data_IF_459744768063
#
_entry.id   IF_459744768063
#
_cell.length_a   1.000
_cell.length_b   1.000
_cell.length_c   1.000
_cell.angle_alpha   90.00
_cell.angle_beta   90.00
_cell.angle_gamma   90.00
#
_symmetry.space_group_name_H-M   'P 1'
#
loop_
_entity.id
_entity.type
_entity.pdbx_description
1 polymer ?
#
# COMPACT_ATOMS: atom_id res chain seq x y z
N UNK A 1 0.77 16.25 0.80
CA UNK A 1 1.26 17.63 1.04
C UNK A 1 2.93 17.72 1.18
N UNK A 2 3.69 18.47 0.28
CA UNK A 2 4.73 18.25 1.02
C UNK A 2 5.52 19.51 1.13
N UNK A 3 6.56 19.54 2.18
CA UNK A 3 7.26 20.49 2.57
C UNK A 3 8.39 20.09 2.89
N UNK A 4 9.32 21.24 2.27
CA UNK A 4 10.91 21.06 2.48
C UNK A 4 11.47 22.43 2.82
N UNK A 5 12.53 22.05 3.68
CA UNK A 5 13.72 23.19 3.94
C UNK A 5 13.40 24.40 2.84
N UNK A 6 13.83 25.84 3.87
CA UNK A 6 13.54 27.63 2.63
C UNK A 6 14.91 27.45 2.39
N UNK A 7 14.44 27.43 1.13
CA UNK A 7 16.08 27.63 0.39
C UNK A 7 15.24 27.93 -1.55
N UNK A 8 16.31 28.74 -1.92
CA UNK A 8 16.36 29.34 -3.26
C UNK A 8 15.59 28.71 -4.26
N UNK A 9 15.62 27.07 -4.52
CA UNK A 9 14.52 26.50 -5.22
C UNK A 9 13.68 25.44 -5.26
N UNK A 10 13.15 26.19 -3.65
CA UNK A 10 12.02 25.59 -2.96
C UNK A 10 10.57 25.14 -4.24
N UNK A 11 10.64 26.79 -4.76
CA UNK A 11 9.43 26.17 -5.73
C UNK A 11 9.50 25.21 -6.64
N UNK A 12 11.03 25.33 -7.38
CA UNK A 12 11.17 24.41 -8.58
C UNK A 12 11.08 22.52 -7.72
N UNK A 13 11.71 22.50 -6.67
CA UNK A 13 11.82 21.15 -6.50
C UNK A 13 10.18 20.85 -6.02
N UNK A 14 9.43 21.67 -5.32
CA UNK A 14 8.21 21.28 -4.79
C UNK A 14 7.13 20.90 -6.45
N UNK A 15 7.68 22.05 -7.24
CA UNK A 15 7.09 21.60 -8.98
C UNK A 15 7.46 19.77 -9.42
N UNK A 16 9.10 19.67 -9.27
CA UNK A 16 9.41 18.11 -9.38
C UNK A 16 8.58 17.27 -8.66
N UNK A 17 8.89 17.39 -7.35
CA UNK A 17 7.76 16.33 -6.52
C UNK A 17 6.17 16.15 -7.03
N UNK A 18 5.38 17.31 -7.18
CA UNK A 18 4.40 17.21 -8.14
C UNK A 18 4.60 16.43 -9.09
N UNK A 19 5.32 16.96 -9.69
CA UNK A 19 5.50 15.74 -11.27
C UNK A 19 5.52 14.43 -11.46
N UNK A 20 6.24 13.97 -10.50
CA UNK A 20 6.78 13.00 -9.88
C UNK A 20 5.44 12.20 -9.35
N UNK A 21 4.94 12.51 -7.99
CA UNK A 21 3.44 12.09 -7.47
C UNK A 21 2.15 12.31 -8.98
N UNK A 22 2.34 12.64 -9.89
CA UNK A 22 1.33 12.83 -10.89
C UNK A 22 1.62 11.60 -12.19
N UNK A 23 3.02 11.11 -11.95
CA UNK A 23 3.90 10.52 -13.48
C UNK A 23 3.28 8.91 -12.33
N UNK A 24 3.12 8.76 -11.34
CA UNK A 24 3.17 7.45 -10.64
C UNK A 24 1.60 7.54 -10.41
N UNK A 25 0.96 8.69 -10.34
CA UNK A 25 -0.80 8.38 -10.74
C UNK A 25 -0.97 8.13 -11.79
N UNK A 26 -0.40 8.50 -12.86
CA UNK A 26 -0.94 8.69 -14.05
C UNK A 26 -0.52 7.20 -14.69
N UNK A 27 0.42 6.79 -14.47
CA UNK A 27 0.70 5.26 -14.59
C UNK A 27 -0.10 4.16 -13.74
N UNK A 28 -0.07 4.37 -12.59
CA UNK A 28 -1.17 3.34 -11.74
C UNK A 28 -2.36 3.52 -11.83
N UNK A 29 -3.11 4.34 -12.15
CA UNK A 29 -4.56 4.59 -12.00
C UNK A 29 -5.57 3.85 -12.24
N UNK A 30 -5.61 3.07 -11.37
CA UNK A 30 -6.71 1.31 -12.44
C UNK A 30 -8.05 2.09 -12.52
N UNK A 31 -8.58 3.08 -12.19
CA UNK A 31 -9.59 3.79 -12.51
C UNK A 31 -9.64 4.49 -13.66
N UNK A 32 -8.08 4.93 -14.15
CA UNK A 32 -7.97 5.26 -15.55
C UNK A 32 -7.68 4.76 -16.54
N UNK A 33 -8.74 4.29 -17.49
CA UNK A 33 -8.54 3.39 -18.64
C UNK A 33 -6.86 3.73 -19.57
N UNK A 34 -6.83 5.08 -19.85
CA UNK A 34 -5.51 5.24 -20.11
C UNK A 34 -4.16 5.34 -19.00
N UNK A 35 -4.48 4.83 -18.24
CA UNK A 35 -2.87 4.80 -17.39
C UNK A 35 -2.17 3.44 -17.86
N UNK A 36 -0.69 3.70 -17.83
CA UNK A 36 -0.35 2.12 -18.57
C UNK A 36 -0.47 0.86 -17.70
N UNK A 37 -0.90 0.70 -16.69
CA UNK A 37 -1.45 -0.38 -15.71
C UNK A 37 -3.00 -0.43 -16.06
N UNK A 38 -3.93 0.01 -16.67
CA UNK A 38 -5.19 -0.37 -16.85
C UNK A 38 -5.07 -0.96 -18.55
N UNK A 39 -3.87 -0.47 -19.17
CA UNK A 39 -3.77 -0.64 -20.76
C UNK A 39 -3.40 -1.74 -20.47
N UNK A 40 -1.89 -2.19 -19.75
CA UNK A 40 -1.52 -3.24 -19.52
C UNK A 40 -2.43 -4.82 -18.84
N UNK A 41 -3.45 -4.22 -17.89
CA UNK A 41 -4.18 -5.06 -17.48
C UNK A 41 -4.99 -5.55 -19.25
N UNK A 42 -5.78 -4.54 -19.60
CA UNK A 42 -6.35 -4.59 -20.90
C UNK A 42 -5.79 -5.54 -22.08
N UNK A 43 -4.87 -5.35 -22.37
CA UNK A 43 -4.07 -5.58 -23.88
C UNK A 43 -2.99 -6.62 -23.86
N UNK A 44 -2.40 -7.17 -22.46
CA UNK A 44 -1.47 -8.38 -22.21
C UNK A 44 -2.17 -9.25 -22.86
N UNK A 45 -1.76 -10.35 -23.28
CA UNK A 45 -2.14 -12.01 -24.09
C UNK A 45 -1.39 -13.09 -23.00
N UNK A 46 -1.99 -13.93 -22.21
CA UNK A 46 -1.83 -14.61 -21.63
C UNK A 46 -0.40 -15.89 -21.78
N UNK A 47 0.65 -15.49 -21.19
CA UNK A 47 1.70 -16.52 -21.85
C UNK A 47 2.57 -15.60 -22.44
N UNK A 48 2.58 -14.54 -22.76
CA UNK A 48 3.44 -13.43 -23.70
C UNK A 48 3.86 -12.63 -22.50
N UNK A 49 5.06 -11.99 -23.15
CA UNK A 49 5.96 -11.26 -22.70
C UNK A 49 5.04 -9.62 -22.76
N UNK A 50 4.93 -8.86 -21.71
CA UNK A 50 4.38 -7.61 -22.04
C UNK A 50 5.28 -6.67 -21.26
N UNK A 51 5.83 -5.61 -22.22
CA UNK A 51 7.18 -4.39 -22.26
C UNK A 51 6.37 -3.50 -21.28
N UNK A 52 6.90 -3.10 -20.15
CA UNK A 52 6.62 -2.12 -19.60
C UNK A 52 7.33 -1.04 -19.11
N UNK A 53 7.34 -0.02 -18.45
CA UNK A 53 7.96 1.35 -18.24
C UNK A 53 8.23 1.10 -16.78
N UNK A 54 9.85 1.98 -16.90
CA UNK A 54 10.85 1.45 -15.63
C UNK A 54 9.80 1.36 -14.34
N UNK A 55 8.99 2.42 -13.66
CA UNK A 55 8.55 3.07 -12.90
C UNK A 55 6.80 1.40 -12.95
N UNK A 56 5.92 1.52 -13.45
CA UNK A 56 5.46 0.15 -13.46
C UNK A 56 6.36 -0.88 -13.23
N UNK A 57 6.95 -1.13 -14.05
CA UNK A 57 8.01 -2.77 -13.65
C UNK A 57 8.16 -2.50 -12.22
N UNK A 58 9.23 -1.29 -11.38
CA UNK A 58 9.51 -1.17 -9.80
C UNK A 58 7.80 -1.14 -9.00
N UNK A 59 6.93 -0.90 -9.01
CA UNK A 59 5.93 -1.22 -8.59
C UNK A 59 5.30 -2.70 -8.66
N UNK A 60 5.66 -3.66 -9.86
CA UNK A 60 5.17 -4.83 -9.86
C UNK A 60 5.79 -5.62 -9.00
N UNK A 61 7.57 -5.76 -9.61
CA UNK A 61 7.96 -5.91 -8.58
C UNK A 61 8.33 -6.08 -6.97
N UNK A 62 8.49 -4.83 -6.35
CA UNK A 62 8.21 -4.53 -5.25
C UNK A 62 6.63 -5.07 -4.71
N UNK A 63 5.57 -5.21 -5.75
CA UNK A 63 4.32 -5.47 -4.67
C UNK A 63 4.27 -7.23 -5.19
N UNK A 64 4.90 -7.66 -6.02
CA UNK A 64 5.09 -9.17 -6.06
C UNK A 64 5.70 -9.84 -5.14
N UNK A 65 6.58 -9.04 -4.27
CA UNK A 65 7.76 -9.62 -3.58
C UNK A 65 6.92 -9.50 -2.04
N UNK A 66 6.23 -8.19 -1.79
CA UNK A 66 5.38 -8.47 -0.98
C UNK A 66 4.42 -9.42 -0.76
N UNK A 67 3.74 -9.87 -2.03
CA UNK A 67 2.65 -10.51 -1.80
C UNK A 67 2.99 -11.92 -1.15
N UNK A 68 4.86 -12.18 -2.25
CA UNK A 68 5.38 -13.77 -1.91
C UNK A 68 5.34 -13.76 -0.65
N UNK A 69 6.34 -12.80 -0.29
CA UNK A 69 6.54 -12.72 1.38
C UNK A 69 5.34 -12.58 2.09
N UNK A 70 4.09 -12.11 2.24
CA UNK A 70 2.81 -12.03 3.26
C UNK A 70 2.48 -13.33 2.58
N UNK A 71 2.46 -14.16 1.73
CA UNK A 71 1.73 -14.96 1.37
C UNK A 71 0.75 -15.38 0.89
N UNK A 72 0.64 -14.01 -0.08
CA UNK A 72 -1.13 -13.53 -0.48
C UNK A 72 -2.16 -12.83 0.64
N UNK A 73 -1.55 -12.55 1.65
CA UNK A 73 -2.02 -12.07 2.86
C UNK A 73 -2.41 -10.32 1.73
N UNK A 74 -1.07 -9.75 1.33
CA UNK A 74 -1.00 -8.61 0.36
C UNK A 74 -0.74 -9.16 -0.44
N UNK A 75 -2.10 -8.86 -1.66
CA UNK A 75 -1.80 -9.40 -3.34
C UNK A 75 -2.20 -8.15 -4.14
N UNK A 76 -1.64 -7.52 -4.84
CA UNK A 76 -2.00 -6.47 -6.31
C UNK A 76 -3.11 -7.16 -6.69
N UNK A 77 -3.34 -8.53 -7.08
CA UNK A 77 -4.37 -9.13 -8.16
C UNK A 77 -5.60 -9.15 -7.77
N UNK A 78 -6.39 -8.55 -6.59
CA UNK A 78 -7.54 -7.99 -6.34
C UNK A 78 -8.21 -6.95 -6.65
N UNK A 79 -7.64 -6.32 -7.92
CA UNK A 79 -8.38 -5.29 -8.49
C UNK A 79 -9.54 -5.71 -8.92
N UNK A 80 -10.05 -7.06 -9.25
CA UNK A 80 -11.54 -6.76 -10.06
C UNK A 80 -12.45 -7.02 -9.05
N UNK A 81 -12.19 -7.38 -7.79
CA UNK A 81 -12.59 -7.75 -6.60
C UNK A 81 -12.87 -6.11 -5.99
N UNK A 82 -11.98 -6.19 -6.02
CA UNK A 82 -12.02 -4.03 -5.37
C UNK A 82 -13.08 -3.71 -5.98
N UNK A 83 -12.41 -3.49 -7.42
CA UNK A 83 -14.19 -3.00 -8.62
C UNK A 83 -15.35 -3.39 -8.31
N UNK A 84 -15.45 -4.88 -8.22
CA UNK A 84 -16.81 -5.04 -8.05
C UNK A 84 -16.92 -4.95 -6.62
N UNK A 85 -16.60 -4.81 -5.40
CA UNK A 85 -17.55 -4.36 -4.25
C UNK A 85 -17.59 -2.38 -4.61
N UNK A 86 -17.32 -1.73 -5.53
CA UNK A 86 -17.32 -0.42 -5.82
C UNK A 86 -16.67 0.53 -4.72
N UNK A 87 -15.96 -0.51 -4.28
CA UNK A 87 -14.72 0.27 -3.19
C UNK A 87 -13.66 1.45 -4.30
N UNK A 88 -14.16 2.66 -3.79
CA UNK A 88 -13.18 4.00 -4.51
C UNK A 88 -14.07 4.84 -5.64
N UNK A 89 -15.04 3.75 -5.96
CA UNK A 89 -16.16 4.24 -7.05
C UNK A 89 -17.58 5.13 -6.54
N UNK A 90 -17.79 5.15 -5.00
CA UNK A 90 -19.06 5.66 -4.62
C UNK A 90 -20.41 4.89 -4.39
N UNK A 91 -20.14 4.14 -5.34
CA UNK A 91 -21.34 2.89 -5.35
C UNK A 91 -21.10 1.44 -4.93
N UNK A 92 -21.35 1.33 -3.38
CA UNK A 92 -21.56 0.36 -2.75
C UNK A 92 -22.39 -0.67 -3.38
N UNK A 93 -21.54 -2.06 -3.75
CA UNK A 93 -22.28 -3.25 -4.29
C UNK A 93 -21.85 -4.80 -3.25
N UNK A 94 -22.36 -5.32 -2.92
CA UNK A 94 -22.46 -6.66 -2.32
C UNK A 94 -22.35 -7.94 -3.44
N UNK A 95 -21.23 -8.41 -3.91
CA UNK A 95 -21.25 -9.51 -5.09
C UNK A 95 -21.37 -10.60 -4.23
N UNK A 96 -22.25 -11.33 -5.42
CA UNK A 96 -22.81 -12.84 -5.04
C UNK A 96 -22.06 -13.57 -5.23
N UNK A 97 -21.93 -14.71 -3.63
CA UNK A 97 -20.93 -15.68 -3.77
C UNK A 97 -20.16 -16.13 -4.97
N UNK A 98 -21.06 -16.61 -6.15
CA UNK A 98 -20.64 -16.74 -7.59
C UNK A 98 -19.56 -16.27 -8.17
N UNK A 99 -20.22 -14.74 -8.03
CA UNK A 99 -19.21 -13.62 -8.91
C UNK A 99 -17.60 -13.58 -8.07
N UNK A 100 -17.75 -13.71 -6.41
CA UNK A 100 -16.95 -14.25 -5.62
C UNK A 100 -15.87 -14.95 -6.26
N UNK A 101 -16.12 -16.03 -6.00
CA UNK A 101 -15.39 -17.86 -7.06
C UNK A 101 -14.85 -17.51 -8.38
N UNK A 102 -15.57 -16.38 -8.98
CA UNK A 102 -15.32 -16.39 -10.33
C UNK A 102 -13.85 -14.98 -10.48
N UNK A 103 -14.06 -14.58 -9.54
CA UNK A 103 -12.99 -13.09 -9.37
C UNK A 103 -11.55 -14.17 -8.66
N UNK A 104 -12.14 -14.64 -7.23
CA UNK A 104 -10.85 -15.62 -6.97
C UNK A 104 -10.04 -16.31 -7.96
N UNK A 105 -10.88 -16.86 -8.52
CA UNK A 105 -10.23 -18.00 -9.56
C UNK A 105 -9.38 -17.35 -10.79
N UNK A 106 -9.45 -15.56 -10.97
CA UNK A 106 -8.77 -14.61 -11.43
C UNK A 106 -7.31 -13.82 -10.44
N UNK A 107 -7.32 -14.30 -9.63
CA UNK A 107 -6.66 -13.28 -8.41
C UNK A 107 -5.24 -14.04 -8.39
N UNK A 108 -4.34 -14.02 -7.91
CA UNK A 108 -2.91 -14.51 -7.55
C UNK A 108 -1.85 -14.11 -7.96
N UNK A 109 -0.91 -13.62 -7.02
CA UNK A 109 0.03 -13.19 -7.47
C UNK A 109 1.35 -13.78 -8.07
N UNK A 110 1.14 -15.44 -7.97
CA UNK A 110 1.52 -16.36 -8.80
C UNK A 110 1.63 -16.41 -10.37
N UNK A 111 0.41 -15.85 -10.67
CA UNK A 111 -0.17 -15.55 -12.00
C UNK A 111 0.96 -14.82 -12.85
N UNK A 112 1.89 -14.21 -11.63
CA UNK A 112 2.34 -13.34 -12.57
C UNK A 112 4.14 -13.40 -12.63
N UNK A 113 4.78 -13.04 -13.47
CA UNK A 113 6.11 -13.70 -13.62
C UNK A 113 7.15 -11.92 -14.53
N UNK A 114 7.84 -11.79 -13.95
CA UNK A 114 8.41 -10.95 -14.04
C UNK A 114 9.92 -11.32 -15.02
N UNK A 115 10.18 -10.31 -16.07
CA UNK A 115 11.31 -10.21 -16.82
C UNK A 115 12.52 -9.07 -16.83
N UNK A 116 13.41 -9.34 -15.51
CA UNK A 116 14.60 -8.29 -15.81
C UNK A 116 14.88 -7.78 -17.07
N UNK A 117 15.71 -8.68 -18.00
CA UNK A 117 16.60 -8.30 -18.95
C UNK A 117 15.45 -7.47 -19.85
N UNK A 118 14.47 -7.60 -20.13
CA UNK A 118 13.30 -7.23 -21.17
C UNK A 118 12.26 -6.15 -20.07
N UNK A 119 13.00 -5.90 -18.64
CA UNK A 119 11.29 -5.05 -18.27
C UNK A 119 9.91 -5.44 -18.58
N UNK A 120 9.51 -6.78 -18.53
CA UNK A 120 8.27 -7.03 -18.61
C UNK A 120 7.75 -7.79 -18.13
N UNK A 121 6.57 -8.22 -18.17
CA UNK A 121 5.32 -9.06 -17.16
C UNK A 121 5.33 -9.99 -18.12
N UNK A 122 5.14 -11.57 -17.07
CA UNK A 122 4.01 -12.48 -18.43
C UNK A 122 2.70 -12.99 -17.42
N UNK A 123 1.95 -12.70 -17.62
CA UNK A 123 0.72 -13.49 -17.06
C UNK A 123 0.09 -14.31 -17.59
N UNK A 124 -0.06 -15.21 -16.80
CA UNK A 124 -0.69 -16.64 -17.40
C UNK A 124 -2.16 -16.65 -17.65
N UNK A 125 -2.81 -16.26 -17.18
CA UNK A 125 -4.12 -16.26 -16.88
C UNK A 125 -4.97 -15.10 -17.93
N UNK A 126 -5.83 -15.34 -18.37
CA UNK A 126 -7.09 -14.08 -18.70
C UNK A 126 -7.97 -13.61 -17.38
N UNK A 127 -7.87 -11.92 -17.81
CA UNK A 127 -8.62 -10.64 -16.67
C UNK A 127 -8.33 -10.26 -15.56
N UNK A 128 -6.55 -11.16 -15.03
CA UNK A 128 -6.64 -9.94 -13.73
C UNK A 128 -6.21 -8.76 -14.07
N UNK A 129 -6.98 -7.92 -12.69
CA UNK A 129 -6.90 -7.00 -12.48
C UNK A 129 -6.06 -6.25 -11.27
N UNK A 130 -5.15 -5.45 -11.27
CA UNK A 130 -4.19 -5.27 -10.37
C UNK A 130 -4.48 -3.80 -10.22
N UNK A 131 -4.89 -3.88 -8.49
CA UNK A 131 -5.23 -2.96 -7.74
C UNK A 131 -3.18 -1.87 -7.19
N UNK A 132 -3.29 -0.87 -7.01
CA UNK A 132 -2.45 -0.06 -6.38
C UNK A 132 -2.38 0.43 -5.22
N UNK A 133 -3.35 -0.17 -4.83
CA UNK A 133 -4.15 1.29 -3.73
C UNK A 133 -3.50 1.33 -2.32
N UNK A 134 -2.77 -0.02 -1.84
CA UNK A 134 -1.71 -0.30 -0.64
C UNK A 134 -0.44 -0.18 -1.24
N UNK A 135 0.15 0.59 -2.36
CA UNK A 135 1.67 0.73 -2.30
C UNK A 135 1.67 2.66 -3.36
N UNK A 136 0.64 2.40 -3.98
CA UNK A 136 0.79 3.44 -4.88
C UNK A 136 1.28 4.93 -4.17
N UNK A 137 0.90 5.19 -3.10
CA UNK A 137 1.21 6.33 -2.11
C UNK A 137 2.40 6.15 -1.99
N UNK A 138 2.96 5.23 -1.13
CA UNK A 138 4.23 4.51 -0.55
C UNK A 138 4.93 4.96 -1.22
N UNK A 139 5.12 4.31 -2.96
CA UNK A 139 6.40 4.34 -4.09
C UNK A 139 6.32 6.08 -4.48
N UNK A 140 4.79 6.42 -4.63
CA UNK A 140 5.29 8.01 -4.90
C UNK A 140 6.18 8.71 -3.70
N UNK A 141 6.16 8.51 -2.94
CA UNK A 141 6.70 9.29 -1.41
C UNK A 141 8.13 8.43 -1.55
N UNK A 142 8.76 7.22 -1.91
CA UNK A 142 9.92 6.93 -1.92
C UNK A 142 10.62 7.55 -3.22
N UNK A 143 10.29 7.68 -4.53
CA UNK A 143 10.53 8.37 -5.50
C UNK A 143 10.87 10.06 -5.01
N UNK A 144 9.62 10.71 -4.75
CA UNK A 144 9.57 12.35 -4.13
C UNK A 144 11.08 12.15 -3.07
N UNK A 145 11.76 11.64 -2.07
CA UNK A 145 12.23 11.16 -1.42
C UNK A 145 13.56 11.03 -1.90
N UNK A 146 13.92 10.29 -2.93
CA UNK A 146 14.78 9.67 -3.88
C UNK A 146 15.43 11.25 -4.26
N UNK A 147 14.18 11.77 -4.94
CA UNK A 147 14.59 13.14 -5.84
C UNK A 147 14.94 14.20 -4.97
N UNK A 148 14.46 14.22 -3.59
CA UNK A 148 14.92 15.73 -2.61
C UNK A 148 16.47 15.30 -2.25
N UNK A 149 16.71 14.03 -2.10
CA UNK A 149 17.82 13.93 -1.40
C UNK A 149 19.20 14.14 -2.75
N UNK A 150 18.68 13.71 -3.96
CA UNK A 150 19.66 14.33 -5.06
C UNK A 150 19.78 15.62 -5.23
N UNK A 151 18.58 16.53 -5.22
CA UNK A 151 18.70 17.83 -4.60
C UNK A 151 19.84 18.44 -3.33
N UNK A 152 20.14 17.31 -2.42
CA UNK A 152 20.70 17.91 -1.57
C UNK A 152 19.76 18.47 -0.21
N UNK A 153 18.39 18.14 0.11
CA UNK A 153 17.47 18.63 0.64
C UNK A 153 17.83 17.45 2.06
N UNK A 154 18.06 18.48 3.11
CA UNK A 154 18.58 17.33 4.08
C UNK A 154 16.56 17.75 5.59
N UNK A 155 16.07 18.54 4.99
CA UNK A 155 14.51 18.57 5.83
C UNK A 155 13.27 18.38 4.84
N UNK A 156 12.28 17.25 5.23
CA UNK A 156 11.19 16.83 4.25
C UNK A 156 10.52 16.36 5.12
N UNK A 157 8.96 17.30 5.29
CA UNK A 157 7.56 16.30 5.27
C UNK A 157 6.87 16.28 4.59
N UNK A 158 6.43 14.92 4.29
CA UNK A 158 5.74 14.34 3.29
C UNK A 158 4.26 13.36 3.68
N UNK A 159 3.10 14.12 3.46
CA UNK A 159 1.99 13.61 3.57
C UNK A 159 0.68 13.34 2.37
N UNK A 160 0.85 12.11 2.38
CA UNK A 160 -0.51 11.75 1.33
C UNK A 160 -1.49 10.82 1.17
N UNK A 161 -2.35 11.75 2.61
CA UNK A 161 -3.41 11.37 3.25
C UNK A 161 -3.32 10.32 3.80
N UNK A 162 -2.17 10.26 5.06
CA UNK A 162 -2.16 9.23 6.05
C UNK A 162 -0.91 8.45 6.08
N UNK A 163 -0.38 8.26 4.71
CA UNK A 163 1.19 7.87 3.95
C UNK A 163 1.98 9.41 4.86
N UNK A 164 3.17 8.71 5.46
CA UNK A 164 3.47 10.09 5.59
C UNK A 164 5.32 9.51 5.27
N UNK A 165 5.96 10.45 5.01
CA UNK A 165 7.40 10.46 5.31
C UNK A 165 8.35 11.41 6.23
N UNK A 166 9.05 11.38 7.04
CA UNK A 166 9.79 12.57 7.51
C UNK A 166 11.29 12.49 6.92
N UNK A 167 11.93 13.19 6.77
CA UNK A 167 14.17 13.30 6.66
C UNK A 167 14.12 14.42 7.84
N UNK A 168 15.49 14.19 8.07
CA UNK A 168 16.26 15.19 8.83
C UNK A 168 16.04 15.37 10.06
N UNK A 169 14.95 15.96 11.20
CA UNK A 169 14.65 16.14 12.21
C UNK A 169 13.57 14.82 12.81
N UNK A 170 13.57 14.86 13.70
CA UNK A 170 12.64 14.30 14.71
C UNK A 170 11.42 14.67 14.60
N UNK A 171 10.80 14.01 14.17
CA UNK A 171 8.94 14.17 14.22
C UNK A 171 7.86 13.89 14.93
N UNK A 172 6.91 14.22 15.52
CA UNK A 172 6.50 13.46 16.90
C UNK A 172 4.55 13.37 15.76
N UNK A 173 4.82 11.98 15.47
CA UNK A 173 3.13 11.79 14.39
C UNK A 173 2.19 11.22 15.52
N UNK A 174 1.01 11.94 15.60
CA UNK A 174 -0.23 11.29 16.29
C UNK A 174 -0.80 10.33 15.35
N UNK A 175 -1.22 9.45 15.91
CA UNK A 175 -1.93 8.13 15.36
C UNK A 175 -3.46 8.18 15.72
N UNK A 176 -4.41 8.05 14.75
CA UNK A 176 -5.71 8.19 15.48
C UNK A 176 -6.34 7.34 15.48
N UNK A 177 -7.71 7.12 16.63
CA UNK A 177 -7.68 5.94 17.16
C UNK A 177 -9.32 5.73 16.01
N UNK A 178 -10.18 4.92 15.92
CA UNK A 178 -11.50 4.57 15.54
C UNK A 178 -12.63 5.70 16.10
N UNK A 179 -12.20 5.59 17.32
CA UNK A 179 -13.86 6.06 18.29
C UNK A 179 -14.26 7.88 18.00
N UNK A 180 -12.75 8.42 18.23
CA UNK A 180 -13.28 9.71 17.76
C UNK A 180 -11.62 10.70 17.05
N UNK A 181 -11.90 10.85 16.13
CA UNK A 181 -10.74 11.42 14.76
C UNK A 181 -10.05 12.52 15.38
N UNK A 182 -10.67 13.37 16.34
CA UNK A 182 -9.59 14.78 17.24
C UNK A 182 -9.10 13.47 18.27
N UNK A 183 -9.17 12.14 18.50
CA UNK A 183 -8.06 12.10 19.71
C UNK A 183 -6.95 11.21 19.08
N UNK A 184 -6.00 11.48 19.67
CA UNK A 184 -4.68 10.42 19.09
C UNK A 184 -4.84 8.98 20.21
N UNK A 185 -4.78 8.05 19.56
CA UNK A 185 -4.59 6.56 20.05
C UNK A 185 -3.52 6.79 20.30
N UNK A 186 -2.44 7.33 20.10
CA UNK A 186 -0.92 7.12 20.16
C UNK A 186 0.12 8.45 19.58
N UNK A 187 0.98 8.83 20.17
CA UNK A 187 2.32 9.45 19.49
C UNK A 187 3.30 8.90 19.55
N UNK A 188 4.08 8.54 18.12
CA UNK A 188 5.30 8.13 17.84
C UNK A 188 6.13 9.11 17.13
N UNK A 189 7.36 8.99 17.98
CA UNK A 189 8.75 9.52 17.12
C UNK A 189 9.28 8.87 16.10
N UNK A 190 9.45 9.89 14.98
CA UNK A 190 10.11 9.03 13.83
C UNK A 190 11.24 10.32 13.51
N UNK A 191 11.88 9.64 13.20
CA UNK A 191 12.83 10.60 12.05
C UNK A 191 13.89 9.42 10.54
N UNK A 192 13.83 10.22 9.51
CA UNK A 192 14.22 9.36 8.19
C UNK A 192 13.58 8.43 8.05
N UNK A 193 12.14 8.28 8.55
CA UNK A 193 10.98 7.29 8.03
C UNK A 193 9.73 7.52 7.51
N UNK A 194 8.97 6.49 7.20
CA UNK A 194 7.73 6.44 7.00
C UNK A 194 6.70 6.16 8.14
N UNK A 195 5.75 6.52 7.91
CA UNK A 195 4.26 6.28 8.62
C UNK A 195 3.51 5.88 8.20
N UNK A 196 2.63 4.52 8.02
CA UNK A 196 1.58 4.33 6.94
C UNK A 196 0.90 3.51 8.41
N UNK A 197 -0.81 3.92 7.86
CA UNK A 197 -1.86 3.70 8.84
C UNK A 197 -3.02 2.83 8.20
N UNK A 198 -2.95 1.52 8.10
CA UNK A 198 -4.54 0.53 7.34
C UNK A 198 -5.65 0.61 8.68
N UNK A 199 -6.71 0.57 8.35
CA UNK A 199 -7.70 0.49 9.17
C UNK A 199 -8.76 0.51 8.37
N UNK A 200 -10.04 0.12 9.17
CA UNK A 200 -11.26 -0.01 8.62
C UNK A 200 -12.11 0.97 8.24
N UNK A 201 -12.23 2.20 9.28
CA UNK A 201 -12.75 3.58 9.42
C UNK A 201 -12.10 4.48 8.83
N UNK A 202 -11.18 4.70 8.04
CA UNK A 202 -10.97 5.70 7.06
C UNK A 202 -11.69 6.01 5.74
N UNK A 203 -11.84 4.78 5.05
CA UNK A 203 -13.09 4.12 3.62
C UNK A 203 -13.78 2.85 4.03
N UNK A 204 -15.12 3.30 4.38
CA UNK A 204 -16.03 2.28 4.63
C UNK A 204 -17.11 2.33 3.76
N UNK A 205 -17.50 1.28 3.96
CA UNK A 205 -18.88 1.10 2.91
C UNK A 205 -20.12 0.74 4.05
N UNK A 206 -21.08 1.32 3.82
CA UNK A 206 -22.28 1.13 4.80
C UNK A 206 -23.53 0.69 3.21
N UNK A 207 -23.92 -0.46 3.42
CA UNK A 207 -25.47 -0.92 2.89
C UNK A 207 -26.36 -1.95 3.57
N UNK A 208 -27.28 -1.54 3.83
CA UNK A 208 -28.20 -2.34 4.45
C UNK A 208 -28.40 -2.56 5.69
N UNK A 209 -27.87 -1.30 6.45
CA UNK A 209 -27.52 -1.33 8.43
C UNK A 209 -25.57 -2.00 8.53
N UNK A 210 -25.08 -3.20 7.68
CA UNK A 210 -23.90 -3.52 7.79
C UNK A 210 -22.68 -2.34 7.28
N UNK A 211 -21.70 -2.50 7.88
CA UNK A 211 -20.76 -1.77 7.84
C UNK A 211 -19.54 -2.56 7.31
N UNK A 212 -18.74 -2.40 6.10
CA UNK A 212 -17.89 -2.93 5.48
C UNK A 212 -16.79 -1.90 4.92
N UNK A 213 -15.24 -2.96 5.59
CA UNK A 213 -14.00 -1.94 5.41
C UNK A 213 -14.11 -2.22 3.83
N UNK A 214 -13.02 -1.71 3.56
CA UNK A 214 -12.29 -1.38 2.11
C UNK A 214 -11.27 -2.09 2.22
N UNK A 215 -10.60 -2.75 2.74
CA UNK A 215 -9.96 -3.69 2.61
C UNK A 215 -10.24 -5.20 2.16
N UNK A 216 -9.67 -5.85 1.43
CA UNK A 216 -10.54 -7.03 1.08
C UNK A 216 -9.05 -8.37 1.03
N UNK A 217 -10.10 -9.17 1.65
CA UNK A 217 -8.99 -10.16 1.92
C UNK A 217 -9.01 -10.99 0.48
N UNK A 218 -7.62 -11.27 -0.13
CA UNK A 218 -7.65 -11.88 -1.34
C UNK A 218 -7.99 -13.45 -1.80
N UNK A 219 -8.00 -14.16 0.01
CA UNK A 219 -8.25 -15.71 -0.12
C UNK A 219 -10.17 -15.57 -0.22
N UNK A 220 -10.44 -14.60 0.33
CA UNK A 220 -12.07 -14.92 0.37
C UNK A 220 -12.80 -13.69 -0.14
N UNK A 221 -12.42 -12.54 -1.18
CA UNK A 221 -12.83 -11.90 -2.11
C UNK A 221 -14.07 -11.21 -1.34
N UNK A 222 -13.97 -11.14 0.37
CA UNK A 222 -14.61 -10.46 1.18
C UNK A 222 -13.47 -9.38 1.61
N UNK A 223 -14.46 -8.60 2.20
CA UNK A 223 -13.93 -7.40 3.17
C UNK A 223 -13.08 -7.89 4.45
N UNK A 224 -12.25 -7.81 5.06
CA UNK A 224 -11.42 -8.72 6.31
C UNK A 224 -12.38 -8.24 7.69
N UNK A 225 -12.45 -9.32 8.26
CA UNK A 225 -12.37 -9.23 9.35
C UNK A 225 -11.08 -9.28 10.43
N UNK A 226 -10.80 -8.21 10.51
CA UNK A 226 -9.21 -8.54 11.11
C UNK A 226 -9.78 -8.39 12.99
N UNK A 227 -8.18 -8.89 13.55
CA UNK A 227 -8.25 -8.32 15.03
C UNK A 227 -7.98 -8.02 15.47
N UNK A 228 -7.58 -6.30 14.24
CA UNK A 228 -7.15 -5.00 14.69
C UNK A 228 -8.46 -4.04 13.76
N UNK A 229 -8.61 -2.87 14.61
CA UNK A 229 -9.46 -2.15 14.07
C UNK A 229 -8.57 -1.15 13.32
N UNK A 230 -6.93 -0.85 13.78
CA UNK A 230 -5.85 -0.12 12.75
C UNK A 230 -4.79 -0.63 13.19
N UNK A 231 -3.66 -0.64 12.07
CA UNK A 231 -2.37 -0.82 12.23
C UNK A 231 -1.86 0.17 11.46
N UNK A 232 -1.15 0.72 12.30
CA UNK A 232 0.32 1.87 12.11
C UNK A 232 1.82 1.17 12.08
N UNK A 233 2.49 1.07 10.93
CA UNK A 233 3.34 0.72 10.48
C UNK A 233 4.81 1.80 10.35
N UNK A 234 5.61 1.61 10.89
CA UNK A 234 6.77 2.65 10.60
C UNK A 234 8.23 1.67 9.54
N UNK A 235 7.93 2.35 8.81
CA UNK A 235 9.72 1.78 8.29
C UNK A 235 10.75 2.71 7.32
N UNK A 236 12.27 2.47 7.33
CA UNK A 236 12.74 3.24 6.71
C UNK A 236 11.90 3.89 4.82
N UNK A 237 11.22 2.77 4.12
CA UNK A 237 11.00 3.06 2.76
C UNK A 237 9.28 3.07 2.90
N UNK A 238 8.95 4.12 2.46
CA UNK A 238 7.16 4.41 2.41
C UNK A 238 6.31 3.37 1.34
N UNK A 239 7.13 2.72 0.62
CA UNK A 239 6.44 1.63 -0.39
C UNK A 239 6.58 0.23 0.87
N UNK A 240 7.20 0.33 1.57
CA UNK A 240 7.09 -0.94 2.12
C UNK A 240 6.30 -0.62 3.75
N UNK A 241 6.14 0.53 4.37
CA UNK A 241 4.88 0.92 5.26
C UNK A 241 3.42 0.28 4.74
N UNK A 242 3.53 0.75 3.40
CA UNK A 242 1.99 1.22 2.88
C UNK A 242 1.62 -0.21 2.53
N UNK A 243 2.42 -1.38 1.96
CA UNK A 243 1.78 -2.75 2.30
C UNK A 243 2.08 -3.25 3.09
N UNK A 244 2.58 -3.03 4.13
CA UNK A 244 3.10 -3.95 5.39
C UNK A 244 2.02 -3.43 6.48
N UNK A 245 1.39 -1.98 6.31
CA UNK A 245 0.32 -1.97 7.24
C UNK A 245 -0.98 -2.92 6.49
N UNK A 246 -0.92 -2.84 5.27
CA UNK A 246 -2.50 -3.65 4.66
C UNK A 246 -2.39 -5.22 5.14
N UNK A 247 -1.11 -6.02 4.92
CA UNK A 247 -0.62 -7.03 5.28
C UNK A 247 -0.95 -7.39 6.46
N UNK A 248 -0.29 -6.55 7.57
CA UNK A 248 -0.57 -7.21 9.21
C UNK A 248 -1.72 -7.09 9.54
N UNK A 249 -2.45 -6.42 8.71
CA UNK A 249 -4.23 -5.97 8.65
C UNK A 249 -4.99 -7.25 8.71
N UNK A 250 -4.75 -7.55 7.44
CA UNK A 250 -4.99 -9.64 6.79
C UNK A 250 -4.80 -10.42 7.76
N UNK A 251 -3.43 -10.44 8.17
CA UNK A 251 -2.64 -11.49 8.46
C UNK A 251 -2.90 -11.65 10.23
N UNK A 252 -2.96 -10.06 10.96
CA UNK A 252 -2.90 -10.58 12.43
C UNK A 252 -1.66 -10.51 12.88
N UNK A 253 -1.22 -10.41 14.17
CA UNK A 253 -0.24 -10.20 14.59
C UNK A 253 0.51 -11.52 15.13
N UNK A 254 0.36 -12.60 14.89
CA UNK A 254 1.07 -13.82 14.93
C UNK A 254 1.74 -14.37 13.57
N UNK A 255 1.01 -14.63 12.39
CA UNK A 255 1.32 -14.50 10.94
C UNK A 255 1.98 -13.19 10.54
N UNK A 256 1.68 -11.62 11.13
CA UNK A 256 2.53 -10.43 10.68
C UNK A 256 3.96 -10.51 11.00
N UNK A 257 3.75 -10.77 12.49
CA UNK A 257 5.29 -11.28 12.68
C UNK A 257 6.09 -11.93 12.44
N UNK A 258 5.57 -13.25 11.99
CA UNK A 258 6.06 -13.77 11.21
C UNK A 258 6.82 -13.47 9.54
N UNK A 259 6.51 -12.90 8.90
CA UNK A 259 6.30 -11.81 8.24
C UNK A 259 7.32 -11.22 8.48
N UNK A 260 7.44 -10.25 9.35
CA UNK A 260 8.44 -9.26 9.53
C UNK A 260 9.46 -10.02 9.90
N UNK A 261 9.91 -11.01 10.22
CA UNK A 261 11.16 -11.21 10.78
C UNK A 261 11.74 -12.17 9.92
N UNK A 262 10.87 -12.55 8.92
CA UNK A 262 11.34 -13.15 7.64
C UNK A 262 12.01 -11.60 6.73
N UNK A 263 11.40 -10.66 6.62
CA UNK A 263 11.59 -9.35 5.85
C UNK A 263 13.38 -9.00 6.18
N UNK A 264 13.19 -8.87 7.79
CA UNK A 264 14.44 -8.37 8.40
C UNK A 264 15.70 -9.55 8.28
N UNK A 265 15.37 -10.74 8.23
CA UNK A 265 16.47 -12.07 8.39
C UNK A 265 17.02 -11.89 6.51
N UNK A 266 16.29 -11.85 5.74
CA UNK A 266 16.38 -11.97 4.57
C UNK A 266 16.77 -10.06 3.12
N UNK A 267 16.12 -9.03 4.28
CA UNK A 267 16.42 -8.01 3.31
C UNK A 267 16.77 -7.08 4.38
N UNK A 268 17.53 -7.14 5.56
CA UNK A 268 17.65 -5.93 6.60
C UNK A 268 16.39 -5.33 7.07
N UNK A 269 15.67 -5.39 6.31
CA UNK A 269 14.38 -4.61 6.57
C UNK A 269 13.92 -4.10 7.80
N UNK A 270 14.06 -3.23 8.73
CA UNK A 270 13.68 -3.00 10.01
C UNK A 270 11.95 -2.42 10.02
N UNK A 271 11.68 -2.96 11.10
CA UNK A 271 9.63 -2.60 10.80
C UNK A 271 9.62 -2.70 11.92
N UNK A 272 8.56 -1.47 12.78
CA UNK A 272 8.04 -1.14 13.80
C UNK A 272 6.60 -0.85 13.51
N UNK A 273 5.69 -1.70 14.44
CA UNK A 273 4.55 -1.25 14.20
C UNK A 273 3.42 -1.37 15.53
N UNK A 274 2.30 -0.11 15.44
CA UNK A 274 1.45 0.17 16.66
C UNK A 274 0.23 -0.83 15.87
N UNK A 275 -0.64 -1.75 16.50
CA UNK A 275 -1.97 -1.97 16.60
C UNK A 275 -3.07 -2.03 17.50
N UNK A 276 -4.74 -1.61 17.40
CA UNK A 276 -5.48 -1.59 17.81
C UNK A 276 -6.08 -2.69 17.55
N UNK A 277 -6.18 -3.54 19.01
CA UNK A 277 -7.09 -4.90 18.56
C UNK A 277 -8.46 -4.48 18.78
N UNK A 278 -9.45 -5.29 17.91
CA UNK A 278 -11.22 -4.95 17.80
C UNK A 278 -11.67 -5.31 18.70
N UNK A 279 -10.99 -6.33 19.58
CA UNK A 279 -11.39 -6.97 20.81
C UNK A 279 -11.60 -6.46 21.92
N UNK A 280 -10.56 -5.44 22.22
CA UNK A 280 -11.18 -4.81 23.71
C UNK A 280 -10.16 -3.41 23.53
N UNK A 281 -9.88 -2.77 22.53
CA UNK A 281 -9.29 -1.71 22.30
C UNK A 281 -7.88 -1.43 22.82
N UNK A 282 -7.48 -2.35 22.95
CA UNK A 282 -6.10 -2.19 23.51
C UNK A 282 -5.22 -2.20 22.57
N UNK A 283 -3.99 -1.45 22.66
CA UNK A 283 -2.91 -0.93 21.82
C UNK A 283 -1.66 -2.38 22.57
N UNK A 284 -1.56 -2.99 21.02
CA UNK A 284 -0.44 -3.73 20.79
C UNK A 284 0.73 -3.53 19.98
N UNK A 285 1.97 -3.30 20.19
CA UNK A 285 2.79 -3.11 19.89
C UNK A 285 4.19 -4.00 19.16
N UNK A 286 5.27 -3.99 18.39
CA UNK A 286 6.14 -4.65 17.51
C UNK A 286 7.31 -3.83 17.34
N UNK A 287 8.17 -4.22 18.25
CA UNK A 287 9.40 -3.82 17.14
C UNK A 287 10.28 -4.80 16.96
N UNK A 288 11.30 -4.72 15.65
CA UNK A 288 12.27 -5.42 15.07
C UNK A 288 13.57 -4.58 15.41
N UNK A 289 13.41 -3.24 15.57
CA UNK A 289 14.67 -2.44 15.20
C UNK A 289 15.07 -2.47 16.57
N UNK A 290 15.24 -2.84 18.06
CA UNK A 290 15.40 -3.02 19.02
C UNK A 290 16.53 -4.44 19.31
N UNK A 291 17.77 -4.21 19.26
CA UNK A 291 18.75 -5.26 19.64
C UNK A 291 18.83 -5.66 20.71
#
# INVERSE_FOLDING_TARGET
MVRIEERPEVNTLLAGCRDLALQVEQTLNMYDEESELSVMCRDYRPGQPYEVTALLYDFLDTSLSMAKRSNGAFDPTVGAVVKRWGIGSGEVRIPAEKELTDFINRTGYHHIRLLPDKRAAIIDIEGITIDPGAVGKGLAIDYIIHYLKDYHVEQACLDFGGNLYVMGDTYRIGVRGPEDPEKMMAIVSVKDQAVSTSSWYEHYMERDGRVYGHLIDPASGKPVESEFTSVTVICDRAVYADMLSTALYVLGAEKGEAVLRSLREESGICVDYLAERAVDGKIVSYSNTLK
#
